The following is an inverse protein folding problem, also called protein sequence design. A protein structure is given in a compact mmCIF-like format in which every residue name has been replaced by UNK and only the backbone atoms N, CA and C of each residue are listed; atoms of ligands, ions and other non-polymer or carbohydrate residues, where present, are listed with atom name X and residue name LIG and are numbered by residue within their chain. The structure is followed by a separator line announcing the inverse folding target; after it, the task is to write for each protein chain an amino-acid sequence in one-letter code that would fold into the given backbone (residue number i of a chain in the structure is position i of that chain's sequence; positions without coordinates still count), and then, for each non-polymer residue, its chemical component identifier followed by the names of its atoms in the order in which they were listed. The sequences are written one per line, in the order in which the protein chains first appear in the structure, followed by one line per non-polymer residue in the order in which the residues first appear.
data_IF_525011882262
#
_entry.id   IF_525011882262
#
_cell.length_a   1.000
_cell.length_b   1.000
_cell.length_c   1.000
_cell.angle_alpha   90.00
_cell.angle_beta   90.00
_cell.angle_gamma   90.00
#
_symmetry.space_group_name_H-M   'P 1'
#
loop_
_entity.id
_entity.type
_entity.pdbx_description
1 polymer ?
#
# COMPACT_ATOMS: atom_id res chain seq x y z
N UNK A 1 -15.65 5.65 8.91
CA UNK A 1 -15.77 6.42 7.31
C UNK A 1 -15.00 7.27 6.68
N UNK A 2 -14.82 8.25 8.19
CA UNK A 2 -14.05 9.06 7.24
C UNK A 2 -12.29 8.86 6.85
N UNK A 3 -11.89 7.75 7.05
CA UNK A 3 -10.39 7.49 6.34
C UNK A 3 -10.64 7.10 4.82
N UNK A 4 -11.37 6.99 4.27
CA UNK A 4 -11.31 6.53 3.10
C UNK A 4 -11.77 7.69 1.94
N UNK A 5 -12.40 8.81 2.35
CA UNK A 5 -12.26 9.67 2.01
C UNK A 5 -10.99 10.91 1.47
N UNK A 6 -10.07 10.53 2.71
CA UNK A 6 -8.88 11.72 2.66
C UNK A 6 -7.86 10.67 2.35
N UNK A 7 -8.30 8.97 1.88
CA UNK A 7 -7.88 8.19 1.30
C UNK A 7 -7.95 8.90 -0.39
N UNK A 8 -8.30 8.82 -0.54
CA UNK A 8 -9.26 8.73 -2.29
C UNK A 8 -8.52 10.04 -2.94
N UNK A 9 -8.97 11.20 -1.83
CA UNK A 9 -8.47 12.58 -2.73
C UNK A 9 -6.45 12.77 -2.42
N UNK A 10 -6.35 11.98 -1.29
CA UNK A 10 -4.78 12.12 -1.41
C UNK A 10 -4.61 10.81 -2.48
N UNK A 11 -4.63 10.15 -2.84
CA UNK A 11 -4.67 9.24 -3.94
C UNK A 11 -4.85 9.06 -5.20
N UNK A 12 -5.91 10.39 -5.22
CA UNK A 12 -6.92 10.61 -6.23
C UNK A 12 -5.81 10.11 -7.83
N UNK A 13 -5.11 10.48 -7.94
CA UNK A 13 -4.13 10.72 -9.41
C UNK A 13 -3.56 9.34 -9.44
N UNK A 14 -3.65 8.50 -8.98
CA UNK A 14 -3.51 7.24 -9.01
C UNK A 14 -4.40 5.81 -9.29
N UNK A 15 -5.76 6.56 -8.79
CA UNK A 15 -7.06 5.76 -8.61
C UNK A 15 -7.20 5.53 -10.23
N UNK A 16 -8.13 4.10 -10.98
CA UNK A 16 -8.69 4.17 -11.70
C UNK A 16 -10.32 4.31 -11.51
N UNK A 17 -11.16 4.75 -12.45
CA UNK A 17 -12.29 5.24 -12.11
C UNK A 17 -13.09 3.79 -11.62
N UNK A 18 -13.85 3.69 -10.57
CA UNK A 18 -14.77 3.18 -9.14
C UNK A 18 -13.84 3.04 -8.24
N UNK A 19 -11.91 2.55 -8.17
CA UNK A 19 -11.56 2.17 -6.97
C UNK A 19 -11.18 2.34 -6.11
N UNK A 20 -11.70 2.04 -4.91
CA UNK A 20 -11.63 2.40 -3.46
C UNK A 20 -10.56 2.06 -2.71
N UNK A 21 -9.95 3.35 -2.41
CA UNK A 21 -8.89 3.29 -1.26
C UNK A 21 -9.41 3.12 -0.13
N UNK A 22 -8.69 1.44 0.91
CA UNK A 22 -9.24 1.12 1.71
C UNK A 22 -8.47 1.30 3.25
N UNK A 23 -7.04 1.44 2.44
CA UNK A 23 -6.22 1.26 4.01
C UNK A 23 -4.44 2.09 3.54
N UNK A 24 -3.91 2.47 3.80
CA UNK A 24 -2.37 2.92 3.65
C UNK A 24 -1.47 2.43 5.01
N UNK A 25 -0.29 2.13 4.10
CA UNK A 25 1.19 1.59 4.99
C UNK A 25 2.13 2.14 4.69
N UNK A 26 2.32 2.37 5.75
CA UNK A 26 4.15 3.30 5.25
C UNK A 26 4.91 2.23 5.88
N UNK A 27 6.17 2.44 4.86
CA UNK A 27 6.92 1.30 4.86
C UNK A 27 8.27 1.86 4.47
N UNK A 28 9.13 2.74 5.40
CA UNK A 28 10.41 3.23 4.91
C UNK A 28 9.80 4.46 4.17
N UNK A 29 10.39 3.81 3.08
CA UNK A 29 9.76 5.23 1.96
C UNK A 29 9.41 5.22 0.96
N UNK A 30 8.53 4.43 1.36
CA UNK A 30 7.11 3.73 0.18
C UNK A 30 6.04 4.04 1.35
N UNK A 31 5.26 4.20 0.30
CA UNK A 31 3.42 4.32 0.94
C UNK A 31 2.89 2.83 -0.04
N UNK A 32 2.59 2.03 1.19
CA UNK A 32 1.63 1.11 0.32
C UNK A 32 -0.15 1.55 0.51
N UNK A 33 -0.64 1.65 -0.34
CA UNK A 33 -1.89 1.57 -0.50
C UNK A 33 -2.87 0.46 -1.11
N UNK A 34 -3.69 -0.33 -0.12
CA UNK A 34 -4.61 -1.14 -0.61
C UNK A 34 -5.68 -0.80 -1.09
N UNK A 35 -5.95 -1.12 -2.26
CA UNK A 35 -7.26 -0.63 -3.29
C UNK A 35 -8.26 -1.90 -3.34
N UNK A 36 -9.51 -1.66 -3.54
CA UNK A 36 -10.28 -2.68 -3.85
C UNK A 36 -10.18 -4.34 -4.76
N UNK A 37 -9.13 -3.94 -5.80
CA UNK A 37 -8.91 -4.51 -6.98
C UNK A 37 -7.15 -4.70 -6.65
N UNK A 38 -6.09 -4.17 -6.21
CA UNK A 38 -5.07 -3.90 -6.42
C UNK A 38 -4.24 -3.39 -5.04
N UNK A 39 -3.05 -3.65 -5.10
CA UNK A 39 -2.08 -2.95 -4.61
C UNK A 39 -1.76 -1.42 -5.10
N UNK A 40 -1.44 -0.37 -4.51
CA UNK A 40 -0.17 0.59 -4.95
C UNK A 40 0.77 1.01 -3.98
N UNK A 41 2.07 0.10 -4.60
CA UNK A 41 3.18 0.93 -3.77
C UNK A 41 3.91 1.98 -4.35
N UNK A 42 3.85 2.98 -3.99
CA UNK A 42 4.31 4.40 -4.37
C UNK A 42 5.40 4.55 -3.24
N UNK A 43 6.58 5.57 -4.21
CA UNK A 43 8.09 5.87 -3.91
C UNK A 43 7.63 7.09 -3.62
N UNK A 44 8.35 7.84 -1.85
CA UNK A 44 8.35 8.97 -1.84
C UNK A 44 9.08 9.71 -2.63
N UNK A 45 10.23 9.49 -2.71
CA UNK A 45 11.78 10.24 -3.39
C UNK A 45 12.49 8.64 -3.95
N UNK A 46 13.12 9.32 -5.39
CA UNK A 46 11.91 9.93 -6.31
C UNK A 46 11.03 9.46 -6.59
N UNK A 47 9.65 10.24 -6.80
CA UNK A 47 8.46 9.88 -7.17
C UNK A 47 8.44 8.60 -7.88
N UNK A 48 7.78 7.84 -7.45
CA UNK A 48 7.25 6.55 -8.62
C UNK A 48 6.37 5.56 -8.04
N UNK A 49 5.80 5.10 -8.90
CA UNK A 49 4.33 3.83 -8.21
C UNK A 49 4.79 2.62 -8.90
N UNK A 50 4.21 1.44 -8.59
CA UNK A 50 3.98 0.29 -8.96
C UNK A 50 2.84 -0.45 -8.59
N UNK A 51 1.72 -0.90 -9.35
CA UNK A 51 0.77 -1.54 -9.07
C UNK A 51 1.06 -3.00 -9.41
N UNK A 52 0.37 -3.82 -8.14
CA UNK A 52 -0.06 -5.08 -8.41
C UNK A 52 -0.92 -5.43 -8.06
N UNK A 53 -1.86 -6.20 -9.10
CA UNK A 53 -3.26 -6.48 -9.11
C UNK A 53 -3.21 -7.74 -8.03
N UNK A 54 -4.35 -8.16 -7.59
CA UNK A 54 -4.49 -9.31 -6.62
C UNK A 54 -4.38 -10.66 -7.15
N UNK A 55 -5.03 -10.43 -8.25
CA UNK A 55 -4.99 -12.33 -9.44
C UNK A 55 -3.10 -12.20 -9.66
N UNK A 56 -2.21 -11.23 -9.51
CA UNK A 56 -0.88 -11.68 -9.75
C UNK A 56 -0.36 -11.88 -8.47
N UNK A 57 -0.99 -12.31 -7.66
CA UNK A 57 -0.22 -12.47 -6.22
C UNK A 57 -0.36 -13.72 -5.97
N UNK A 58 0.91 -14.45 -6.17
CA UNK A 58 0.72 -15.95 -5.83
C UNK A 58 1.00 -16.77 -4.46
N UNK A 59 1.74 -16.12 -3.91
CA UNK A 59 2.23 -16.27 -2.54
C UNK A 59 1.76 -15.12 -1.53
N UNK A 60 1.94 -15.42 -0.62
CA UNK A 60 2.19 -14.06 0.92
C UNK A 60 2.57 -14.90 2.23
N UNK A 61 3.80 -14.30 2.58
CA UNK A 61 4.91 -14.93 3.35
C UNK A 61 4.73 -13.75 4.40
N UNK A 62 4.73 -14.35 5.88
CA UNK A 62 5.25 -12.97 6.86
C UNK A 62 6.21 -13.51 7.46
N UNK A 63 7.72 -12.65 7.69
CA UNK A 63 9.08 -12.66 8.37
C UNK A 63 8.56 -12.46 9.52
N UNK A 64 9.15 -12.93 11.02
CA UNK A 64 9.26 -11.98 12.19
C UNK A 64 10.80 -12.18 12.41
N UNK A 65 11.44 -11.13 12.81
CA UNK A 65 12.96 -11.13 13.45
C UNK A 65 12.43 -11.01 14.37
N UNK A 66 13.45 -12.05 15.87
CA UNK A 66 13.39 -11.45 17.44
C UNK A 66 14.54 -11.53 17.15
N UNK A 67 15.14 -9.87 17.74
CA UNK A 67 16.30 -9.94 18.49
C UNK A 67 16.45 -10.28 19.88
N UNK A 68 16.84 -11.54 20.24
CA UNK A 68 17.26 -12.27 21.60
C UNK A 68 18.41 -11.48 22.58
N UNK A 69 19.31 -10.79 21.66
CA UNK A 69 19.93 -10.10 22.39
C UNK A 69 19.93 -9.06 23.63
N UNK A 70 18.76 -8.29 23.93
CA UNK A 70 17.99 -7.69 24.49
C UNK A 70 17.49 -8.40 25.89
N UNK A 71 17.87 -10.08 25.98
CA UNK A 71 16.95 -10.64 27.02
C UNK A 71 18.43 -11.20 28.09
#
# INVERSE_FOLDING_TARGET
MKNSENLKKKYEKYLIRGETPLREYEIGAYSVVTIDQRLLCIRKFPESFTQITYDSISNIEYHIYIDWRRF
#
